data_IF_545499000354
#
_entry.id   IF_545499000354
#
_cell.length_a   1.000
_cell.length_b   1.000
_cell.length_c   1.000
_cell.angle_alpha   90.00
_cell.angle_beta   90.00
_cell.angle_gamma   90.00
#
_symmetry.space_group_name_H-M   'P 1'
#
loop_
_entity.id
_entity.type
_entity.pdbx_description
1 polymer ?
#
# COMPACT_ATOMS: atom_id res chain seq x y z
N UNK A 1 -22.47 -1.38 -7.05
CA UNK A 1 -23.38 -2.24 -6.41
C UNK A 1 -22.40 -3.69 -6.74
N UNK A 2 -22.25 -3.78 -5.49
CA UNK A 2 -21.18 -5.45 -4.80
C UNK A 2 -22.63 -6.02 -4.24
N UNK A 3 -22.64 -6.87 -4.97
CA UNK A 3 -23.59 -8.31 -4.42
C UNK A 3 -22.44 -8.89 -3.53
N UNK A 4 -22.11 -9.25 -2.49
CA UNK A 4 -21.53 -10.00 -1.77
C UNK A 4 -21.92 -10.75 -1.18
N UNK A 5 -21.06 -12.58 -0.83
CA UNK A 5 -21.84 -13.64 -1.09
C UNK A 5 -21.85 -13.84 0.53
N UNK A 6 -22.29 -15.05 0.60
CA UNK A 6 -23.51 -15.43 1.85
C UNK A 6 -22.21 -15.08 2.88
N UNK A 7 -22.41 -14.69 4.17
CA UNK A 7 -21.49 -14.60 5.19
C UNK A 7 -20.05 -15.41 5.21
N UNK A 8 -19.42 -14.69 4.83
CA UNK A 8 -17.89 -14.95 4.77
C UNK A 8 -17.40 -14.70 6.07
N UNK A 9 -16.51 -16.24 6.82
CA UNK A 9 -16.67 -16.61 7.96
C UNK A 9 -15.38 -16.16 8.05
N UNK A 10 -15.42 -15.01 9.37
CA UNK A 10 -14.29 -14.14 10.02
C UNK A 10 -13.27 -14.91 9.58
N UNK A 11 -12.91 -15.71 10.36
CA UNK A 11 -11.74 -16.56 10.72
C UNK A 11 -10.91 -16.79 9.10
N UNK A 12 -11.60 -17.86 8.01
CA UNK A 12 -11.02 -17.81 6.76
C UNK A 12 -10.99 -16.59 6.02
N UNK A 13 -11.59 -15.43 6.28
CA UNK A 13 -10.88 -13.98 6.16
C UNK A 13 -9.73 -13.58 6.31
N UNK A 14 -10.03 -13.75 7.32
CA UNK A 14 -8.81 -12.97 8.32
C UNK A 14 -7.47 -13.91 7.82
N UNK A 15 -7.45 -15.04 7.66
CA UNK A 15 -6.14 -15.70 6.89
C UNK A 15 -5.81 -15.48 6.10
N UNK A 16 -6.68 -15.39 4.77
CA UNK A 16 -6.56 -15.11 3.44
C UNK A 16 -5.93 -14.03 3.16
N UNK A 17 -6.16 -12.75 4.03
CA UNK A 17 -5.80 -11.73 3.96
C UNK A 17 -4.47 -11.45 4.47
N UNK A 18 -3.93 -12.35 5.71
CA UNK A 18 -2.69 -12.23 5.78
C UNK A 18 -1.81 -13.73 5.45
N UNK A 19 -2.44 -14.30 4.54
CA UNK A 19 -1.33 -15.32 4.07
C UNK A 19 -0.91 -14.94 2.99
N UNK A 20 -1.19 -13.13 2.25
CA UNK A 20 -0.91 -13.09 0.80
C UNK A 20 0.95 -12.66 1.16
N UNK A 21 1.85 -12.99 -0.37
CA UNK A 21 2.91 -12.77 -0.57
C UNK A 21 3.31 -11.44 0.20
N UNK A 22 3.28 -10.37 -0.24
CA UNK A 22 3.02 -8.85 0.35
C UNK A 22 3.61 -9.34 1.86
N UNK A 23 2.23 -9.65 2.78
CA UNK A 23 2.23 -10.08 4.05
C UNK A 23 3.75 -10.54 4.35
N UNK A 24 3.73 -12.01 3.57
CA UNK A 24 5.49 -12.66 4.43
C UNK A 24 6.81 -11.69 3.76
N UNK A 25 6.20 -10.90 2.93
CA UNK A 25 7.28 -9.79 2.10
C UNK A 25 7.91 -8.57 2.85
N UNK A 26 6.93 -7.94 3.92
CA UNK A 26 7.21 -6.42 4.23
C UNK A 26 6.59 -5.98 3.72
N UNK A 27 5.50 -6.68 2.31
CA UNK A 27 5.00 -5.09 1.67
C UNK A 27 3.77 -4.26 2.25
N UNK A 28 2.62 -4.15 1.54
CA UNK A 28 1.76 -3.24 1.69
C UNK A 28 0.44 -3.76 1.36
N UNK A 29 -0.87 -4.13 1.91
CA UNK A 29 -1.87 -4.54 1.48
C UNK A 29 -2.94 -3.33 2.05
N UNK A 30 -4.35 -3.28 1.02
CA UNK A 30 -5.63 -2.21 1.32
C UNK A 30 -6.87 -3.63 1.76
N UNK A 31 -7.40 -2.57 2.35
CA UNK A 31 -8.96 -3.41 2.58
C UNK A 31 -9.78 -1.79 2.45
N UNK A 32 -11.41 -2.61 2.44
CA UNK A 32 -12.48 -1.42 2.49
C UNK A 32 -13.01 -1.51 4.22
N UNK A 33 -12.77 -0.63 4.59
CA UNK A 33 -13.17 -0.40 5.95
C UNK A 33 -14.52 -0.76 6.28
N UNK A 34 -15.60 -0.84 5.38
CA UNK A 34 -16.45 -1.44 5.09
C UNK A 34 -16.84 -2.94 5.81
N UNK A 35 -16.14 -3.50 5.15
CA UNK A 35 -15.91 -4.77 4.54
C UNK A 35 -15.13 -5.73 6.06
N UNK A 36 -14.09 -4.36 6.49
CA UNK A 36 -13.57 -5.48 8.06
C UNK A 36 -14.88 -5.06 8.69
N UNK A 37 -15.26 -4.04 9.03
CA UNK A 37 -16.28 -3.75 10.21
C UNK A 37 -17.44 -5.01 9.77
N UNK A 38 -18.00 -4.75 8.84
CA UNK A 38 -18.43 -6.63 8.89
C UNK A 38 -18.42 -7.73 8.37
N UNK A 39 -17.08 -8.19 8.12
CA UNK A 39 -16.71 -9.61 8.45
C UNK A 39 -16.18 -9.74 9.78
N UNK A 40 -15.05 -9.04 10.04
CA UNK A 40 -14.52 -9.33 11.59
C UNK A 40 -14.80 -8.48 12.47
N UNK A 41 -15.41 -7.16 12.24
CA UNK A 41 -14.65 -6.08 13.08
C UNK A 41 -13.80 -5.30 12.75
N UNK A 42 -13.78 -3.94 13.26
CA UNK A 42 -12.90 -3.19 13.30
C UNK A 42 -11.35 -3.40 14.74
N UNK A 43 -12.09 -3.88 15.63
CA UNK A 43 -10.82 -3.73 16.48
C UNK A 43 -10.03 -5.14 16.61
N UNK A 44 -10.89 -6.34 16.26
CA UNK A 44 -10.53 -7.47 15.89
C UNK A 44 -9.36 -7.49 14.85
N UNK A 45 -9.95 -6.70 13.78
CA UNK A 45 -8.70 -6.55 12.54
C UNK A 45 -7.36 -6.00 13.64
N UNK A 46 -7.20 -4.62 13.76
CA UNK A 46 -6.52 -3.79 14.17
C UNK A 46 -5.52 -4.65 15.75
N UNK A 47 -6.03 -5.04 16.08
CA UNK A 47 -5.58 -6.42 17.58
C UNK A 47 -4.74 -7.20 16.52
N UNK A 48 -5.16 -7.71 15.52
CA UNK A 48 -4.38 -8.44 15.10
C UNK A 48 -3.11 -8.13 14.31
N UNK A 49 -3.57 -7.01 13.63
CA UNK A 49 -2.35 -6.15 12.73
C UNK A 49 -0.82 -5.72 13.85
N UNK A 50 -1.72 -5.03 15.31
CA UNK A 50 -0.60 -4.90 16.11
C UNK A 50 -0.33 -6.24 16.39
N UNK A 51 -0.69 -7.29 16.75
CA UNK A 51 0.23 -8.21 17.02
C UNK A 51 0.92 -8.84 16.29
N UNK A 52 0.92 -8.67 14.94
CA UNK A 52 1.73 -9.26 14.17
C UNK A 52 3.01 -8.59 13.59
N UNK A 53 3.18 -6.94 14.42
CA UNK A 53 4.24 -6.18 14.95
C UNK A 53 3.95 -4.92 13.25
N UNK A 54 2.82 -5.19 12.63
CA UNK A 54 2.30 -4.02 11.42
C UNK A 54 2.00 -2.96 12.06
N UNK A 55 1.89 -2.07 11.04
CA UNK A 55 1.27 -1.01 11.37
C UNK A 55 0.16 -0.38 10.18
N UNK A 56 -1.65 -0.02 10.62
CA UNK A 56 -2.36 0.27 9.54
C UNK A 56 -2.48 1.61 10.06
N UNK A 57 -3.00 2.50 8.88
CA UNK A 57 -3.51 3.58 8.18
C UNK A 57 -4.81 3.91 7.95
N UNK A 58 -5.71 4.37 8.01
CA UNK A 58 -7.04 4.80 7.30
C UNK A 58 -7.10 6.03 6.79
N UNK A 59 -7.35 5.65 5.05
CA UNK A 59 -7.30 6.70 4.34
C UNK A 59 -8.62 6.55 3.37
N UNK A 60 -9.95 7.46 4.30
CA UNK A 60 -11.26 7.58 3.25
C UNK A 60 -11.54 6.16 3.88
N UNK A 61 -11.87 5.22 2.52
CA UNK A 61 -12.88 4.39 2.98
C UNK A 61 -11.78 3.06 2.91
N UNK A 62 -10.43 3.08 3.02
CA UNK A 62 -9.54 2.23 3.11
C UNK A 62 -8.64 1.85 4.50
N UNK A 63 -8.54 1.10 4.89
CA UNK A 63 -7.38 0.72 5.94
C UNK A 63 -6.35 -0.14 4.64
N UNK A 64 -5.03 0.64 5.03
CA UNK A 64 -3.51 0.28 4.33
C UNK A 64 -2.42 -0.28 5.52
N UNK A 65 -2.30 -1.38 5.06
CA UNK A 65 -1.51 -2.08 6.00
C UNK A 65 -0.05 -2.26 5.76
N UNK A 66 0.87 -1.37 6.37
CA UNK A 66 2.23 -2.02 6.12
C UNK A 66 2.89 -2.96 7.00
N UNK A 67 2.92 -4.05 6.37
CA UNK A 67 3.70 -5.85 6.91
C UNK A 67 4.86 -5.44 7.66
N UNK A 68 5.27 -4.20 8.17
CA UNK A 68 6.95 -4.23 8.68
C UNK A 68 6.77 -3.02 9.96
N UNK A 69 7.68 -2.92 10.69
CA UNK A 69 7.68 -1.65 11.71
C UNK A 69 8.41 -0.73 11.18
N UNK A 70 8.70 -0.42 9.56
CA UNK A 70 9.33 1.01 8.85
C UNK A 70 8.58 2.23 9.37
N UNK A 71 9.12 3.36 9.52
CA UNK A 71 8.03 4.52 9.95
C UNK A 71 7.74 4.57 8.73
N UNK A 72 6.14 5.28 8.99
CA UNK A 72 5.30 6.07 7.83
C UNK A 72 5.12 7.14 7.80
N UNK A 73 6.07 7.51 6.41
CA UNK A 73 6.19 8.97 6.07
C UNK A 73 5.13 8.95 4.73
N UNK A 74 4.08 10.25 5.21
CA UNK A 74 3.73 10.97 4.17
C UNK A 74 4.29 11.98 3.11
N UNK A 75 4.76 11.39 1.81
CA UNK A 75 5.37 12.40 0.91
C UNK A 75 4.40 13.22 -0.02
N UNK A 76 5.29 14.07 -0.70
CA UNK A 76 4.59 14.76 -1.54
C UNK A 76 5.97 15.22 -2.57
N UNK A 77 5.17 15.69 -3.84
CA UNK A 77 6.31 16.07 -4.80
C UNK A 77 6.78 17.16 -4.31
N UNK A 78 8.55 17.89 -4.51
CA UNK A 78 8.41 18.66 -4.45
C UNK A 78 8.49 19.37 -5.89
N UNK A 79 8.62 20.77 -5.83
CA UNK A 79 8.78 21.13 -7.05
C UNK A 79 9.20 20.50 -7.97
N UNK A 80 8.59 20.17 -9.12
CA UNK A 80 9.05 19.33 -10.07
C UNK A 80 10.69 20.02 -10.71
N UNK A 81 11.75 19.07 -10.37
CA UNK A 81 12.69 19.26 -11.62
C UNK A 81 12.48 18.90 -12.70
N UNK A 82 11.60 19.57 -13.53
CA UNK A 82 11.46 19.84 -14.63
C UNK A 82 12.60 18.85 -15.27
N UNK A 83 12.84 17.97 -16.22
CA UNK A 83 13.44 17.07 -16.84
C UNK A 83 15.01 18.10 -17.36
N UNK A 84 15.88 18.32 -16.57
CA UNK A 84 16.67 19.06 -16.85
C UNK A 84 18.10 17.81 -17.33
N UNK A 85 17.34 17.58 -18.86
CA UNK A 85 17.89 16.80 -19.52
C UNK A 85 17.47 17.45 -21.41
N UNK A 86 17.42 18.63 -21.35
CA UNK A 86 17.62 19.36 -22.75
C UNK A 86 18.90 19.78 -22.48
N UNK A 87 19.40 19.51 -23.75
CA UNK A 87 20.96 19.88 -24.49
C UNK A 87 21.84 20.20 -23.49
N UNK A 88 22.56 19.27 -23.51
CA UNK A 88 24.26 19.50 -23.27
C UNK A 88 25.01 18.44 -24.10
N UNK A 89 25.57 18.89 -24.62
CA UNK A 89 26.71 18.27 -25.60
C UNK A 89 26.39 17.71 -26.38
N UNK A 90 26.55 17.91 -27.73
CA UNK A 90 27.00 17.87 -29.01
C UNK A 90 27.84 18.48 -29.73
N UNK A 91 28.95 18.30 -29.59
CA UNK A 91 30.03 19.62 -29.94
C UNK A 91 29.81 19.29 -31.59
N UNK A 92 30.01 20.39 -32.15
CA UNK A 92 29.86 20.66 -34.02
C UNK A 92 30.84 19.44 -34.09
N UNK A 93 30.47 18.87 -35.62
CA UNK A 93 31.69 17.95 -35.87
C UNK A 93 32.61 18.81 -36.56
N UNK A 94 34.53 18.44 -36.29
CA UNK A 94 34.93 19.70 -37.22
C UNK A 94 34.85 19.25 -38.80
N UNK A 95 35.17 20.27 -39.96
CA UNK A 95 35.55 20.10 -40.77
C UNK A 95 36.29 19.26 -41.51
N UNK A 96 35.77 18.37 -42.48
CA UNK A 96 35.94 17.34 -43.11
C UNK A 96 37.57 18.00 -44.11
N UNK A 97 38.04 17.17 -45.01
CA UNK A 97 39.04 18.16 -45.75
C UNK A 97 38.77 18.42 -47.16
#
# INVERSE_FOLDING_TARGET
MTNLPPSINPETWMRSVFSSRDVRRGGVFKRQVRDVERIVGRDVFLAEVERRGFQALENGRHFIVCCNAQPIRRVRAGPSSARADASRGRAPAPPLP
#
